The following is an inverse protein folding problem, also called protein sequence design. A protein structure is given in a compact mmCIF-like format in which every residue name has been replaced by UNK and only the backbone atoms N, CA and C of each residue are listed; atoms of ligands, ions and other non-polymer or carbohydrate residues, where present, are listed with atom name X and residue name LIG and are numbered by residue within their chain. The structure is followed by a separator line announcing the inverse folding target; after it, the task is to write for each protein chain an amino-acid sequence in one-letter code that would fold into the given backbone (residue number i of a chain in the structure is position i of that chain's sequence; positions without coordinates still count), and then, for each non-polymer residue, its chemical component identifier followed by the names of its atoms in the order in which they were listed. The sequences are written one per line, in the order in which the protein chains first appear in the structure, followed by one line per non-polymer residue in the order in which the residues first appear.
data_IF_869414850672
#
_entry.id   IF_869414850672
#
_cell.length_a   1.000
_cell.length_b   1.000
_cell.length_c   1.000
_cell.angle_alpha   90.00
_cell.angle_beta   90.00
_cell.angle_gamma   90.00
#
_symmetry.space_group_name_H-M   'P 1'
#
loop_
_entity.id
_entity.type
_entity.pdbx_description
1 polymer ?
#
# COMPACT_ATOMS: atom_id res chain seq x y z
N UNK A 1 0.73 -18.03 -30.65
CA UNK A 1 -0.82 -18.24 -30.33
C UNK A 1 -0.71 -18.01 -28.63
N UNK A 2 -0.11 -18.72 -27.91
CA UNK A 2 -0.24 -18.65 -26.56
C UNK A 2 0.37 -17.20 -26.23
N UNK A 3 1.14 -16.12 -26.66
CA UNK A 3 1.78 -15.16 -26.99
C UNK A 3 0.62 -13.97 -26.74
N UNK A 4 0.06 -13.83 -27.68
CA UNK A 4 -1.33 -13.85 -28.37
C UNK A 4 -2.31 -13.43 -27.35
N UNK A 5 -2.93 -14.26 -26.47
CA UNK A 5 -3.65 -14.34 -25.37
C UNK A 5 -3.01 -14.01 -23.90
N UNK A 6 -1.98 -14.16 -23.84
CA UNK A 6 -1.39 -13.30 -23.00
C UNK A 6 -1.69 -12.04 -22.86
N UNK A 7 -1.19 -11.16 -24.20
CA UNK A 7 -1.61 -9.77 -24.67
C UNK A 7 -2.58 -9.51 -24.37
N UNK A 8 -3.86 -10.09 -24.80
CA UNK A 8 -5.16 -10.29 -24.61
C UNK A 8 -5.71 -10.18 -23.08
N UNK A 9 -5.18 -10.95 -22.45
CA UNK A 9 -5.60 -11.14 -20.89
C UNK A 9 -4.92 -10.11 -20.22
N UNK A 10 -3.30 -9.39 -20.42
CA UNK A 10 -3.17 -8.32 -19.84
C UNK A 10 -3.59 -7.30 -20.22
N UNK A 11 -4.26 -6.84 -21.11
CA UNK A 11 -4.65 -5.87 -21.33
C UNK A 11 -6.28 -5.70 -21.12
N UNK A 12 -6.86 -7.04 -20.31
CA UNK A 12 -8.42 -6.87 -20.14
C UNK A 12 -8.14 -6.62 -18.76
N UNK A 13 -6.90 -7.61 -18.19
CA UNK A 13 -6.75 -6.83 -16.51
C UNK A 13 -6.39 -5.88 -16.22
N UNK A 14 -5.34 -5.18 -17.10
CA UNK A 14 -5.13 -3.57 -16.90
C UNK A 14 -6.17 -2.34 -17.03
N UNK A 15 -7.33 -2.97 -17.74
CA UNK A 15 -8.65 -2.25 -18.02
C UNK A 15 -9.51 -1.98 -16.57
N UNK A 16 -9.48 -3.39 -16.02
CA UNK A 16 -10.15 -3.69 -14.92
C UNK A 16 -9.46 -3.02 -13.74
N UNK A 17 -8.38 -3.03 -13.54
CA UNK A 17 -7.50 -2.53 -12.77
C UNK A 17 -7.82 -0.65 -12.53
N UNK A 18 -7.33 -0.37 -14.25
CA UNK A 18 -7.38 0.96 -13.95
C UNK A 18 -8.72 1.66 -14.05
N UNK A 19 -10.15 1.18 -14.32
CA UNK A 19 -11.35 1.34 -13.92
C UNK A 19 -11.27 1.18 -12.13
N UNK A 20 -11.31 0.62 -11.52
CA UNK A 20 -11.40 0.00 -10.17
C UNK A 20 -10.57 1.15 -9.69
N UNK A 21 -9.30 2.09 -10.34
CA UNK A 21 -8.34 2.77 -9.40
C UNK A 21 -9.48 4.00 -9.64
N UNK A 22 -9.40 3.97 -11.26
CA UNK A 22 -10.05 6.05 -11.45
C UNK A 22 -11.18 5.85 -10.43
N UNK A 23 -12.06 4.87 -10.73
CA UNK A 23 -13.47 4.65 -9.34
C UNK A 23 -12.76 5.18 -7.97
N UNK A 24 -11.96 4.35 -7.58
CA UNK A 24 -11.75 4.97 -6.21
C UNK A 24 -11.30 6.64 -5.97
N UNK A 25 -10.38 6.78 -7.24
CA UNK A 25 -10.30 8.47 -6.96
C UNK A 25 -11.58 9.38 -7.12
N UNK A 26 -12.24 9.05 -8.12
CA UNK A 26 -13.34 9.81 -7.98
C UNK A 26 -14.44 9.65 -6.86
N UNK A 27 -14.43 8.21 -6.25
CA UNK A 27 -15.27 8.23 -5.11
C UNK A 27 -15.13 8.78 -3.77
N UNK A 28 -13.47 8.25 -3.30
CA UNK A 28 -13.16 9.46 -2.12
C UNK A 28 -12.13 10.23 -2.45
N UNK A 29 -13.13 11.20 -3.60
CA UNK A 29 -11.85 12.61 -3.59
C UNK A 29 -10.01 11.98 -3.84
N UNK A 30 -8.99 11.28 -3.71
CA UNK A 30 -8.08 11.14 -3.76
C UNK A 30 -7.36 11.94 -4.20
N UNK A 31 -7.42 12.31 -5.24
CA UNK A 31 -6.52 13.73 -6.18
C UNK A 31 -7.06 14.61 -6.62
N UNK A 32 -6.49 15.51 -6.57
CA UNK A 32 -6.76 16.93 -7.24
C UNK A 32 -6.03 17.59 -8.01
N UNK A 33 -6.28 18.34 -8.78
CA UNK A 33 -5.55 19.10 -9.28
C UNK A 33 -4.43 19.69 -8.84
N UNK A 34 -2.76 20.04 -9.38
CA UNK A 34 -1.92 20.66 -8.89
C UNK A 34 -0.95 20.16 -7.50
N UNK A 35 -1.71 18.61 -7.38
CA UNK A 35 -1.08 17.66 -6.54
C UNK A 35 0.58 17.16 -6.51
N UNK A 36 0.92 17.07 -5.31
CA UNK A 36 2.32 16.24 -5.58
C UNK A 36 2.53 15.70 -4.79
N UNK A 37 2.51 14.05 -5.53
CA UNK A 37 2.21 12.73 -4.67
C UNK A 37 3.34 11.98 -4.62
N UNK A 38 4.11 11.67 -3.59
CA UNK A 38 5.04 10.66 -3.16
C UNK A 38 4.22 9.14 -3.03
N UNK A 39 4.97 8.55 -3.61
CA UNK A 39 4.25 6.79 -3.46
C UNK A 39 5.32 6.59 -2.66
N UNK A 40 4.87 5.60 -1.80
CA UNK A 40 5.81 4.40 -1.00
C UNK A 40 5.68 3.39 -1.43
N UNK A 41 7.37 3.42 -2.35
CA UNK A 41 7.64 2.40 -3.48
C UNK A 41 8.65 1.28 -2.18
N UNK A 42 7.62 0.32 -1.81
CA UNK A 42 8.06 -1.20 -1.21
C UNK A 42 9.28 -1.83 -1.99
N UNK A 43 8.48 -2.29 -3.24
CA UNK A 43 9.06 -2.86 -4.24
C UNK A 43 7.98 -4.34 -4.31
N UNK A 44 7.46 -4.20 -3.30
CA UNK A 44 6.12 -5.53 -3.45
C UNK A 44 5.12 -4.94 -4.66
N UNK A 45 4.47 -6.06 -5.22
CA UNK A 45 3.90 -5.62 -6.41
C UNK A 45 2.73 -5.01 -6.44
N UNK A 46 2.04 -4.34 -4.86
CA UNK A 46 1.20 -3.62 -5.06
C UNK A 46 1.74 -2.31 -5.00
N UNK A 47 2.55 -1.78 -4.25
CA UNK A 47 3.77 -0.70 -4.71
C UNK A 47 4.38 -0.36 -6.14
N UNK A 48 4.63 -0.91 -6.68
CA UNK A 48 4.97 -1.49 -8.06
C UNK A 48 3.35 -1.14 -9.04
N UNK A 49 2.16 -1.86 -8.67
CA UNK A 49 1.44 -1.69 -9.49
C UNK A 49 0.58 -0.06 -9.42
N UNK A 50 0.64 0.29 -7.75
CA UNK A 50 0.35 1.93 -7.37
C UNK A 50 1.03 2.93 -8.19
N UNK A 51 2.20 2.90 -8.43
CA UNK A 51 3.44 3.79 -9.21
C UNK A 51 2.95 3.42 -10.57
N UNK A 52 2.76 2.37 -11.04
CA UNK A 52 2.32 2.16 -12.70
C UNK A 52 1.09 3.16 -12.99
N UNK A 53 -0.17 2.62 -12.07
CA UNK A 53 -1.26 3.49 -12.21
C UNK A 53 -1.13 4.94 -11.99
N UNK A 54 -0.64 5.29 -11.08
CA UNK A 54 -0.48 6.97 -10.90
C UNK A 54 0.73 7.65 -11.91
N UNK A 55 2.04 7.09 -12.75
CA UNK A 55 2.27 7.38 -13.21
C UNK A 55 1.85 7.64 -14.70
N UNK A 56 1.04 6.48 -15.11
CA UNK A 56 0.17 6.52 -16.13
C UNK A 56 -0.83 7.65 -16.66
N UNK A 57 -1.67 7.33 -15.13
CA UNK A 57 -3.10 8.86 -14.81
C UNK A 57 -2.16 9.76 -15.30
N UNK A 58 -1.30 10.20 -14.39
CA UNK A 58 -0.54 11.63 -14.56
C UNK A 58 -0.24 12.58 -15.93
N UNK A 59 -0.18 11.63 -16.83
CA UNK A 59 -0.12 11.80 -18.38
C UNK A 59 -1.64 12.10 -18.49
N UNK A 60 -2.81 12.10 -18.05
CA UNK A 60 -4.20 12.49 -18.66
C UNK A 60 -4.43 13.75 -18.04
N UNK A 61 -5.35 14.36 -18.42
CA UNK A 61 -5.42 16.09 -18.56
C UNK A 61 -5.85 16.66 -17.04
N UNK A 62 -6.66 15.85 -16.48
CA UNK A 62 -7.70 16.12 -15.24
C UNK A 62 -7.19 14.88 -14.64
N UNK A 63 -7.55 14.68 -13.47
CA UNK A 63 -6.13 15.67 -13.07
C UNK A 63 -5.24 16.05 -13.29
N UNK A 64 -4.98 17.20 -13.06
CA UNK A 64 -3.02 17.40 -13.48
C UNK A 64 -2.28 16.92 -11.76
N UNK A 65 -1.58 16.40 -11.98
CA UNK A 65 -0.72 16.02 -10.67
C UNK A 65 0.69 15.49 -11.21
N UNK A 66 1.64 15.41 -9.89
CA UNK A 66 3.13 15.12 -10.26
C UNK A 66 3.14 13.98 -9.00
N UNK A 67 4.04 12.83 -9.85
CA UNK A 67 4.56 11.62 -8.94
C UNK A 67 5.86 11.46 -8.49
N UNK A 68 6.18 10.96 -7.43
CA UNK A 68 7.57 11.06 -7.43
C UNK A 68 7.48 9.46 -6.73
N UNK A 69 8.70 8.75 -6.57
CA UNK A 69 8.60 7.73 -5.39
C UNK A 69 9.57 7.58 -4.60
N UNK A 70 9.22 7.16 -3.54
CA UNK A 70 10.17 6.90 -2.51
C UNK A 70 10.51 5.34 -1.81
N UNK A 71 11.71 5.07 -2.00
CA UNK A 71 12.15 3.52 -1.50
C UNK A 71 12.74 3.77 0.08
N UNK A 72 12.88 3.23 0.86
CA UNK A 72 13.66 3.27 2.54
C UNK A 72 14.34 2.21 2.77
N UNK A 73 15.55 1.62 3.00
CA UNK A 73 15.95 0.67 3.26
C UNK A 73 16.34 0.71 4.76
N UNK A 74 16.30 -0.28 5.46
CA UNK A 74 16.78 -0.64 6.54
C UNK A 74 18.09 -0.74 6.79
N UNK A 75 18.75 -0.01 7.20
CA UNK A 75 20.87 -0.69 7.20
C UNK A 75 20.60 -1.79 8.42
N UNK A 76 19.97 -2.45 9.05
CA UNK A 76 20.09 -2.92 10.52
C UNK A 76 19.21 -4.31 10.11
N UNK A 77 18.52 -4.20 8.93
CA UNK A 77 17.62 -5.53 8.57
C UNK A 77 18.54 -5.79 7.03
N UNK A 78 19.11 -7.10 7.08
CA UNK A 78 19.81 -7.99 6.53
C UNK A 78 19.20 -8.30 4.95
N UNK A 79 18.02 -7.83 4.09
CA UNK A 79 17.37 -8.05 3.45
C UNK A 79 17.75 -7.01 2.01
N UNK A 80 18.08 -7.48 1.21
CA UNK A 80 18.61 -6.93 -0.54
C UNK A 80 17.43 -6.27 -1.16
N UNK A 81 17.40 -5.21 -1.14
CA UNK A 81 16.25 -4.74 -2.58
C UNK A 81 17.01 -4.51 -3.03
N UNK A 82 16.85 -4.95 -3.85
CA UNK A 82 17.33 -4.87 -5.41
C UNK A 82 17.09 -3.48 -6.36
N UNK A 83 17.53 -2.55 -5.82
CA UNK A 83 17.37 -1.05 -6.01
C UNK A 83 17.52 -0.45 -7.60
N UNK A 84 18.61 -1.40 -7.71
CA UNK A 84 18.51 -1.29 -9.78
C UNK A 84 17.58 -1.60 -10.31
N UNK A 85 16.53 -2.84 -9.95
CA UNK A 85 15.37 -3.11 -10.23
C UNK A 85 14.37 -1.77 -10.06
N UNK A 86 14.50 -1.25 -9.23
CA UNK A 86 13.33 -0.14 -8.72
C UNK A 86 13.49 1.07 -9.20
N UNK A 87 15.25 1.39 -9.61
CA UNK A 87 15.62 2.49 -10.68
C UNK A 87 15.15 2.51 -11.72
N UNK A 88 15.25 1.18 -12.80
CA UNK A 88 14.94 0.97 -13.74
C UNK A 88 13.64 1.10 -14.11
N UNK A 89 12.84 0.36 -12.99
CA UNK A 89 11.29 0.36 -13.27
C UNK A 89 10.69 1.77 -12.90
N UNK A 90 11.06 2.81 -12.35
CA UNK A 90 10.92 4.13 -12.09
C UNK A 90 11.11 5.05 -13.44
N UNK A 91 12.28 4.74 -13.80
CA UNK A 91 12.72 5.08 -15.33
C UNK A 91 12.06 4.91 -16.39
N UNK A 92 11.56 4.14 -16.28
CA UNK A 92 10.45 3.55 -17.48
C UNK A 92 9.10 4.30 -17.73
N UNK A 93 8.66 4.91 -16.46
CA UNK A 93 7.63 5.52 -16.15
C UNK A 93 7.75 7.09 -16.32
N UNK A 94 8.90 7.67 -16.49
CA UNK A 94 9.49 8.58 -16.30
C UNK A 94 9.25 9.37 -14.88
N UNK A 95 9.40 8.61 -13.90
CA UNK A 95 9.21 8.58 -12.19
C UNK A 95 10.55 8.89 -11.68
N UNK A 96 10.86 9.75 -10.94
CA UNK A 96 11.88 10.19 -9.82
C UNK A 96 11.84 9.05 -9.02
N UNK A 97 13.02 8.47 -8.67
CA UNK A 97 12.98 7.50 -7.44
C UNK A 97 13.79 8.00 -6.04
N UNK A 98 13.60 8.51 -5.00
CA UNK A 98 14.14 8.30 -3.73
C UNK A 98 14.70 8.02 -3.06
N UNK A 99 15.78 6.94 -3.31
CA UNK A 99 16.18 6.48 -1.80
C UNK A 99 16.51 6.86 -0.59
N UNK A 100 16.21 6.32 0.41
CA UNK A 100 16.48 6.72 1.80
C UNK A 100 16.98 5.75 2.60
N UNK A 101 17.99 5.59 3.62
CA UNK A 101 18.39 4.78 4.62
C UNK A 101 17.89 5.18 5.87
N UNK A 102 17.53 4.21 6.78
CA UNK A 102 17.52 4.37 8.39
C UNK A 102 17.70 3.57 8.75
N UNK A 103 17.92 3.21 10.17
CA UNK A 103 18.34 2.25 11.20
C UNK A 103 17.07 2.44 12.46
N UNK A 104 16.87 1.20 13.12
CA UNK A 104 16.35 1.23 14.22
C UNK A 104 17.14 0.36 15.48
N UNK A 105 17.10 1.02 16.66
CA UNK A 105 17.53 0.07 17.55
C UNK A 105 16.45 -0.20 18.56
N UNK A 106 16.64 -1.87 18.84
CA UNK A 106 15.61 -2.97 19.59
C UNK A 106 16.55 -2.48 21.20
N UNK A 107 15.63 -1.94 22.39
CA UNK A 107 15.94 -1.80 23.22
C UNK A 107 16.28 -3.43 23.96
N UNK A 108 17.34 -3.60 24.69
CA UNK A 108 17.51 -4.47 25.51
C UNK A 108 16.16 -4.22 26.89
N UNK A 109 15.81 -5.01 27.20
CA UNK A 109 14.70 -4.57 28.46
C UNK A 109 14.94 -5.51 29.67
N UNK A 110 15.47 -4.49 30.36
CA UNK A 110 16.06 -4.69 31.75
C UNK A 110 15.47 -5.46 32.66
N UNK A 111 14.23 -5.33 32.75
CA UNK A 111 12.91 -5.88 33.15
C UNK A 111 11.63 -6.73 32.68
N UNK A 112 10.98 -7.38 33.74
CA UNK A 112 9.83 -7.52 32.86
C UNK A 112 8.62 -7.28 32.57
N UNK A 113 8.87 -5.30 33.46
CA UNK A 113 7.81 -4.84 32.92
C UNK A 113 8.18 -3.72 31.62
N UNK A 114 9.53 -3.37 31.70
CA UNK A 114 9.89 -3.10 30.29
C UNK A 114 9.76 -3.95 28.59
N UNK A 115 9.86 -5.22 29.07
CA UNK A 115 9.78 -6.25 28.14
C UNK A 115 8.10 -6.30 27.68
N UNK A 116 7.34 -5.67 28.54
CA UNK A 116 6.15 -5.68 28.04
C UNK A 116 5.54 -4.19 27.16
N UNK A 117 6.54 -3.29 27.67
CA UNK A 117 6.54 -1.74 26.87
C UNK A 117 7.31 -2.34 25.41
N UNK A 118 7.95 -2.80 25.36
CA UNK A 118 9.10 -2.99 24.30
C UNK A 118 8.11 -2.85 22.93
N UNK A 119 8.36 -2.50 22.36
CA UNK A 119 7.75 -2.48 20.72
C UNK A 119 8.54 -3.69 20.22
N UNK A 120 7.83 -4.27 19.16
CA UNK A 120 8.17 -4.84 18.43
C UNK A 120 9.04 -4.75 17.12
N UNK A 121 10.02 -5.25 16.72
CA UNK A 121 10.94 -5.03 15.52
C UNK A 121 10.44 -4.34 14.16
N UNK A 122 9.01 -5.18 13.92
CA UNK A 122 7.82 -4.95 13.20
C UNK A 122 7.57 -3.15 13.16
N UNK A 123 7.07 -3.25 14.32
CA UNK A 123 6.33 -2.15 14.85
C UNK A 123 7.99 -0.55 14.37
N UNK A 124 9.07 -1.22 14.69
CA UNK A 124 9.80 0.24 15.04
C UNK A 124 10.51 0.24 13.46
N UNK A 125 10.11 -0.87 12.84
CA UNK A 125 10.55 -0.85 11.02
C UNK A 125 9.80 -0.26 10.75
N UNK A 126 8.50 -0.06 10.90
CA UNK A 126 7.41 0.27 9.93
C UNK A 126 7.23 1.74 10.42
N UNK A 127 7.50 2.52 11.53
CA UNK A 127 7.59 3.70 12.39
C UNK A 127 8.59 4.29 11.73
N UNK A 128 9.58 3.83 11.78
CA UNK A 128 10.53 4.64 11.04
C UNK A 128 10.95 4.84 9.35
N UNK A 129 10.54 4.18 8.75
CA UNK A 129 10.25 3.97 7.88
C UNK A 129 8.80 5.28 7.19
N UNK A 130 8.05 5.36 8.15
CA UNK A 130 6.89 5.92 7.78
C UNK A 130 7.52 7.65 8.22
N UNK A 131 8.35 7.36 9.27
CA UNK A 131 8.68 9.02 9.58
C UNK A 131 9.73 9.79 9.04
N UNK A 132 10.58 8.77 8.15
CA UNK A 132 11.59 9.03 6.62
C UNK A 132 10.78 9.86 5.59
N UNK A 133 9.41 8.97 5.56
CA UNK A 133 9.33 9.35 3.96
C UNK A 133 8.06 10.45 4.52
N UNK A 134 7.68 11.16 5.72
CA UNK A 134 6.81 11.83 6.28
C UNK A 134 7.60 13.21 5.80
N UNK A 135 8.95 12.91 6.79
CA UNK A 135 10.04 14.23 6.37
C UNK A 135 10.46 14.34 5.20
N UNK A 136 10.74 13.43 4.13
CA UNK A 136 11.25 14.31 2.79
C UNK A 136 9.61 14.68 1.83
N UNK A 137 8.33 13.82 2.54
CA UNK A 137 7.32 14.52 1.91
C UNK A 137 7.52 15.98 2.63
N UNK A 138 7.51 16.03 2.97
CA UNK A 138 7.50 17.73 4.20
C UNK A 138 8.82 18.68 3.24
N UNK A 139 10.29 18.24 3.32
CA UNK A 139 10.65 18.86 2.78
C UNK A 139 10.77 19.34 1.44
N UNK A 140 10.17 18.49 0.38
CA UNK A 140 10.01 18.32 -0.97
C UNK A 140 8.81 19.03 -1.22
N UNK A 141 8.29 19.44 -0.40
CA UNK A 141 6.68 20.20 -0.64
C UNK A 141 5.32 19.41 -1.41
N UNK A 142 5.47 17.98 -1.10
CA UNK A 142 4.44 16.70 -1.44
C UNK A 142 3.23 17.08 -0.56
N UNK A 143 2.35 16.85 -0.69
CA UNK A 143 0.47 17.33 0.10
C UNK A 143 0.22 15.81 -0.27
N UNK A 144 0.62 14.88 -1.00
CA UNK A 144 0.00 13.40 -0.88
C UNK A 144 0.98 12.63 -0.20
N UNK A 145 0.81 11.75 -0.26
CA UNK A 145 1.60 10.58 0.18
C UNK A 145 0.56 9.36 -0.22
N UNK A 146 0.88 8.47 -1.65
CA UNK A 146 0.07 7.02 -1.64
C UNK A 146 1.11 5.95 -1.61
N UNK A 147 -0.16 4.96 -0.87
CA UNK A 147 0.25 3.78 -0.02
C UNK A 147 -0.40 2.80 -0.85
N UNK A 148 0.20 1.70 -1.44
CA UNK A 148 -0.08 0.07 -1.81
C UNK A 148 -1.37 -0.69 -1.34
N UNK A 149 -1.83 -0.15 -0.43
CA UNK A 149 -2.63 -1.08 0.42
C UNK A 149 -4.24 -1.32 -0.57
N UNK A 150 -4.41 -2.56 -0.90
CA UNK A 150 -5.83 -2.95 -1.57
C UNK A 150 -6.81 -3.28 -0.51
N UNK A 151 -7.69 -3.68 -1.54
CA UNK A 151 -9.13 -4.10 -0.70
C UNK A 151 -8.87 -4.67 0.48
N UNK A 152 -8.46 -6.05 0.44
CA UNK A 152 -8.67 -6.99 0.51
C UNK A 152 -7.50 -6.31 2.01
N UNK A 153 -6.50 -5.63 2.14
CA UNK A 153 -6.16 -5.45 3.40
C UNK A 153 -6.69 -4.50 4.19
N UNK A 154 -7.57 -3.72 3.59
CA UNK A 154 -8.95 -2.82 4.31
C UNK A 154 -9.75 -3.86 4.99
N UNK A 155 -10.24 -4.99 4.48
CA UNK A 155 -11.08 -5.90 5.06
C UNK A 155 -10.47 -7.03 6.27
N UNK A 156 -9.39 -7.24 5.93
CA UNK A 156 -8.65 -7.82 6.59
C UNK A 156 -8.52 -6.61 7.86
N UNK A 157 -8.06 -5.57 7.62
CA UNK A 157 -8.09 -5.03 8.82
C UNK A 157 -9.55 -4.44 9.82
N UNK A 158 -10.70 -4.56 9.32
CA UNK A 158 -11.59 -4.02 9.39
C UNK A 158 -12.00 -5.59 10.39
N UNK A 159 -11.87 -6.92 9.93
CA UNK A 159 -12.11 -7.82 10.86
C UNK A 159 -11.05 -8.20 12.18
N UNK A 160 -10.08 -7.18 11.78
CA UNK A 160 -8.73 -7.15 13.03
C UNK A 160 -9.09 -6.19 14.23
N UNK A 161 -10.19 -5.12 14.09
CA UNK A 161 -10.15 -4.51 14.65
C UNK A 161 -11.61 -4.71 15.32
N UNK A 162 -12.54 -5.50 14.73
CA UNK A 162 -13.32 -6.37 15.18
C UNK A 162 -13.54 -7.16 16.19
N UNK A 163 -12.52 -8.07 16.10
CA UNK A 163 -12.18 -8.84 16.53
C UNK A 163 -11.12 -8.82 17.75
N UNK A 164 -9.86 -7.74 17.71
CA UNK A 164 -9.18 -8.14 18.65
C UNK A 164 -9.47 -6.57 19.79
N UNK A 165 -10.14 -5.58 18.83
CA UNK A 165 -10.44 -4.30 19.46
C UNK A 165 -11.57 -4.03 19.74
N UNK A 166 -11.93 -4.52 19.15
CA UNK A 166 -14.20 -4.29 19.22
C UNK A 166 -14.91 -3.34 18.22
N UNK A 167 -13.92 -2.79 17.60
CA UNK A 167 -14.04 -1.72 16.90
C UNK A 167 -14.59 -2.27 15.28
N UNK A 168 -15.44 -1.51 14.63
CA UNK A 168 -15.41 -1.84 13.17
C UNK A 168 -15.15 -0.68 12.40
N UNK A 169 -13.98 -0.86 11.85
CA UNK A 169 -13.18 0.29 11.27
C UNK A 169 -11.85 -0.13 10.69
N UNK A 170 -11.52 0.26 9.81
CA UNK A 170 -10.11 0.12 8.96
C UNK A 170 -9.53 1.20 8.62
N UNK A 171 -8.40 1.04 7.88
CA UNK A 171 -7.24 2.26 7.26
C UNK A 171 -8.23 2.95 6.00
N UNK A 172 -8.54 4.16 6.31
CA UNK A 172 -9.28 4.72 5.37
C UNK A 172 -8.62 4.95 4.24
N UNK A 173 -9.68 4.88 2.70
CA UNK A 173 -8.99 5.15 2.00
C UNK A 173 -8.01 6.56 1.64
N UNK A 174 -8.89 8.28 2.01
CA UNK A 174 -8.24 9.02 2.34
C UNK A 174 -8.10 9.20 3.77
N UNK A 175 -7.00 9.77 4.28
CA UNK A 175 -6.57 10.05 6.04
C UNK A 175 -5.67 11.68 6.01
N UNK A 176 -6.79 12.43 6.03
CA UNK A 176 -5.78 13.93 6.66
C UNK A 176 -4.72 13.98 7.73
N UNK A 177 -3.80 14.21 7.92
CA UNK A 177 -2.92 14.33 9.24
C UNK A 177 -2.98 15.56 9.45
N UNK A 178 -3.78 15.28 11.04
CA UNK A 178 -3.96 16.47 12.36
C UNK A 178 -2.63 17.01 12.41
N UNK A 179 -1.51 16.69 12.13
CA UNK A 179 -0.36 17.57 12.69
C UNK A 179 0.57 17.92 11.86
N UNK A 180 0.95 18.11 10.18
CA UNK A 180 1.01 17.66 9.08
C UNK A 180 0.35 18.33 8.11
N UNK A 181 1.06 19.04 6.98
CA UNK A 181 0.06 19.33 5.83
C UNK A 181 0.28 18.19 5.24
N UNK A 182 0.05 17.01 5.17
CA UNK A 182 -0.02 15.72 4.51
C UNK A 182 -1.08 15.01 4.48
N UNK A 183 -1.68 14.70 3.48
CA UNK A 183 -2.56 13.59 3.25
C UNK A 183 -2.39 12.17 2.64
N UNK A 184 -2.68 10.94 3.25
CA UNK A 184 -2.33 10.11 2.84
C UNK A 184 -3.61 8.96 1.81
N UNK A 185 -2.76 8.35 0.66
CA UNK A 185 -4.53 8.08 0.13
C UNK A 185 -3.83 6.90 -0.24
N UNK A 186 -5.03 6.13 -0.44
CA UNK A 186 -4.87 4.23 -0.94
C UNK A 186 -5.60 4.52 -2.16
N UNK A 187 -5.21 4.55 -3.23
CA UNK A 187 -5.50 4.38 -4.32
C UNK A 187 -6.23 3.06 -4.75
N UNK A 188 -5.62 1.96 -4.29
CA UNK A 188 -6.03 0.79 -4.89
C UNK A 188 -7.07 -0.18 -3.52
N UNK A 189 -7.61 1.10 -2.97
CA UNK A 189 -8.99 0.33 -1.69
C UNK A 189 -9.77 -0.44 -2.54
N UNK A 190 -10.31 -0.13 -4.01
CA UNK A 190 -11.16 -1.24 -4.63
C UNK A 190 -10.94 -1.92 -5.30
N UNK A 191 -9.21 -2.10 -5.35
CA UNK A 191 -8.75 -3.43 -5.90
C UNK A 191 -8.27 -4.61 -5.51
N UNK A 192 -8.56 -5.53 -5.72
CA UNK A 192 -8.50 -7.13 -5.09
C UNK A 192 -6.92 -7.30 -5.47
N UNK A 193 -6.70 -7.87 -4.25
CA UNK A 193 -5.15 -8.68 -4.17
C UNK A 193 -5.15 -9.72 -5.29
N UNK A 194 -6.00 -10.71 -5.59
CA UNK A 194 -5.91 -11.36 -6.84
C UNK A 194 -5.66 -11.29 -8.42
N UNK A 195 -6.62 -9.69 -8.46
CA UNK A 195 -6.23 -9.28 -9.76
C UNK A 195 -4.84 -8.41 -9.80
N UNK A 196 -3.59 -8.34 -8.55
CA UNK A 196 -2.95 -7.18 -8.72
C UNK A 196 -1.97 -8.48 -8.53
N UNK A 197 -1.94 -9.35 -8.01
CA UNK A 197 -1.33 -10.53 -8.44
C UNK A 197 -1.66 -11.34 -9.75
N UNK A 198 -2.18 -11.28 -10.53
CA UNK A 198 -2.47 -11.76 -11.64
C UNK A 198 -1.55 -11.10 -12.81
N UNK A 199 -2.23 -9.70 -12.62
CA UNK A 199 -1.56 -8.99 -13.75
C UNK A 199 0.40 -8.41 -12.87
N UNK A 200 0.74 -8.50 -12.15
CA UNK A 200 2.36 -8.42 -11.81
C UNK A 200 2.70 -10.10 -12.27
N UNK A 201 2.09 -11.03 -12.24
CA UNK A 201 3.14 -12.66 -13.10
C UNK A 201 2.93 -12.16 -14.56
N UNK A 202 2.15 -11.25 -14.97
CA UNK A 202 1.83 -11.47 -16.36
C UNK A 202 2.80 -10.24 -17.31
N UNK A 203 2.98 -8.92 -16.54
CA UNK A 203 4.06 -8.12 -16.45
C UNK A 203 5.28 -8.63 -16.37
N UNK A 204 5.71 -9.69 -15.55
CA UNK A 204 6.66 -10.00 -14.72
C UNK A 204 7.79 -9.86 -14.01
N UNK A 205 6.80 -8.62 -12.79
CA UNK A 205 7.23 -7.89 -11.68
C UNK A 205 8.16 -8.66 -10.75
N UNK A 206 9.06 -8.02 -10.48
CA UNK A 206 10.09 -8.87 -9.71
C UNK A 206 9.76 -9.26 -8.36
N UNK A 207 9.73 -10.27 -8.21
CA UNK A 207 9.63 -10.77 -6.40
C UNK A 207 10.77 -10.09 -5.70
N UNK A 208 10.57 -9.53 -4.82
CA UNK A 208 11.66 -9.30 -4.21
C UNK A 208 11.74 -10.15 -2.83
N UNK A 209 13.28 -10.71 -2.61
CA UNK A 209 13.44 -11.53 -1.42
C UNK A 209 13.83 -10.73 -0.61
N UNK A 210 12.44 -11.17 0.58
CA UNK A 210 12.27 -10.49 2.13
C UNK A 210 12.88 -11.72 2.41
N UNK A 211 14.23 -11.51 3.49
CA UNK A 211 15.10 -12.23 4.36
C UNK A 211 14.71 -11.32 5.75
N UNK A 212 13.44 -11.11 5.94
CA UNK A 212 13.01 -9.92 7.04
C UNK A 212 13.49 -11.51 8.18
N UNK A 213 14.31 -11.72 9.35
CA UNK A 213 14.44 -12.27 10.24
C UNK A 213 13.23 -12.15 11.73
N UNK A 214 12.49 -10.81 11.34
CA UNK A 214 11.56 -10.73 12.37
C UNK A 214 9.92 -10.88 11.55
N UNK A 215 10.15 -11.13 10.68
CA UNK A 215 8.75 -11.83 9.59
C UNK A 215 7.90 -13.19 10.23
N UNK A 216 7.74 -12.84 11.45
CA UNK A 216 6.80 -14.08 12.08
C UNK A 216 5.47 -14.42 11.88
N UNK A 217 4.52 -15.43 11.69
CA UNK A 217 3.39 -15.52 11.32
C UNK A 217 2.59 -14.53 12.31
N UNK A 218 1.82 -13.83 11.45
CA UNK A 218 0.79 -12.37 11.96
C UNK A 218 -0.75 -13.05 11.92
N UNK A 219 -0.76 -12.08 13.23
CA UNK A 219 -2.74 -12.72 13.16
C UNK A 219 -2.89 -12.52 11.77
N UNK A 220 -2.45 -11.52 10.67
CA UNK A 220 -2.84 -10.89 9.16
C UNK A 220 -3.41 -12.53 8.83
N UNK A 221 -2.36 -13.24 8.83
CA UNK A 221 -2.55 -15.21 8.32
C UNK A 221 -3.81 -15.24 8.52
N UNK A 222 -3.83 -15.49 9.77
CA UNK A 222 -5.07 -16.01 10.49
C UNK A 222 -6.29 -15.16 10.48
N UNK A 223 -6.23 -14.00 10.03
CA UNK A 223 -7.49 -13.45 9.93
C UNK A 223 -7.49 -13.15 8.25
N UNK A 224 -6.58 -13.55 7.36
CA UNK A 224 -7.01 -14.24 5.62
C UNK A 224 -7.29 -15.13 5.64
N UNK A 225 -7.26 -16.33 6.76
CA UNK A 225 -8.14 -17.65 6.48
C UNK A 225 -9.09 -17.76 7.13
N UNK A 226 -9.87 -16.80 8.01
CA UNK A 226 -10.59 -16.70 8.50
C UNK A 226 -11.79 -15.80 7.36
N UNK A 227 -11.60 -15.31 6.68
CA UNK A 227 -12.04 -14.09 5.68
C UNK A 227 -12.26 -15.14 4.39
N UNK A 228 -11.61 -15.89 3.52
CA UNK A 228 -11.62 -17.01 3.14
C UNK A 228 -12.32 -18.17 3.09
N UNK A 229 -12.27 -18.23 4.26
CA UNK A 229 -13.82 -19.20 5.23
C UNK A 229 -15.51 -18.25 5.02
N UNK A 230 -15.09 -17.51 5.24
CA UNK A 230 -16.64 -16.59 5.41
C UNK A 230 -16.85 -16.28 3.64
N UNK A 231 -16.01 -15.99 2.76
CA UNK A 231 -16.16 -15.89 1.12
C UNK A 231 -16.88 -17.10 1.21
N UNK A 232 -16.35 -18.24 1.41
CA UNK A 232 -16.51 -19.93 0.91
C UNK A 232 -18.50 -20.50 1.75
N UNK A 233 -18.44 -19.09 2.64
CA UNK A 233 -19.94 -19.50 3.13
C UNK A 233 -21.02 -18.53 2.75
N UNK A 234 -20.46 -16.93 2.40
CA UNK A 234 -21.03 -16.17 1.25
C UNK A 234 -20.23 -15.41 0.52
N UNK A 235 -20.49 -15.96 -0.66
CA UNK A 235 -19.62 -15.12 -2.17
C UNK A 235 -19.38 -13.89 -1.97
N UNK A 236 -21.10 -13.12 -1.57
CA UNK A 236 -21.01 -11.47 -1.63
C UNK A 236 -20.53 -11.10 -0.23
N UNK A 237 -19.84 -12.12 0.70
CA UNK A 237 -19.01 -11.39 2.14
C UNK A 237 -18.53 -9.74 1.57
N UNK A 238 -17.25 -9.88 0.39
CA UNK A 238 -16.73 -8.94 0.44
C UNK A 238 -17.14 -7.48 0.15
N UNK A 239 -18.75 -7.71 -0.57
CA UNK A 239 -19.64 -6.68 -1.02
C UNK A 239 -19.83 -5.87 -0.16
N UNK A 240 -20.49 -6.99 0.73
CA UNK A 240 -21.46 -6.67 2.06
C UNK A 240 -20.44 -5.77 3.71
N UNK A 241 -19.14 -6.37 3.45
CA UNK A 241 -18.10 -5.80 4.34
C UNK A 241 -17.70 -4.45 3.76
N UNK A 242 -17.45 -4.06 2.67
CA UNK A 242 -17.42 -2.94 1.86
C UNK A 242 -18.71 -1.90 1.57
N UNK A 243 -19.64 -2.54 2.23
CA UNK A 243 -21.21 -1.59 2.02
C UNK A 243 -21.11 -1.15 3.52
N UNK A 244 -21.01 -2.10 4.30
CA UNK A 244 -20.65 -1.17 6.15
C UNK A 244 -19.80 -0.31 5.97
N UNK A 245 -18.76 -0.31 5.36
CA UNK A 245 -17.44 0.63 5.86
C UNK A 245 -17.65 1.73 5.67
N UNK A 246 -18.58 1.53 4.16
CA UNK A 246 -18.50 2.90 3.09
C UNK A 246 -19.91 3.53 3.89
N UNK A 247 -21.31 2.75 4.76
CA UNK A 247 -22.25 3.28 4.93
C UNK A 247 -21.50 3.77 6.54
N UNK A 248 -21.11 3.99 7.14
CA UNK A 248 -20.30 4.31 8.10
C UNK A 248 -19.12 5.46 8.20
N UNK A 249 -19.00 5.64 6.68
CA UNK A 249 -17.80 6.99 6.45
C UNK A 249 -16.22 5.71 7.25
N UNK A 250 -16.25 5.01 6.88
CA UNK A 250 -14.96 4.98 7.88
C UNK A 250 -13.41 4.68 6.76
N UNK A 251 -14.16 4.69 5.53
CA UNK A 251 -13.35 5.01 4.28
C UNK A 251 -12.41 6.72 3.85
N UNK A 252 -13.25 7.46 4.51
CA UNK A 252 -12.54 8.96 4.31
C UNK A 252 -12.45 9.35 6.46
N UNK A 253 -10.94 9.96 6.38
CA UNK A 253 -10.82 10.30 7.90
C UNK A 253 -9.97 11.90 7.47
N UNK A 254 -11.34 13.30 7.57
CA UNK A 254 -10.52 13.86 7.21
C UNK A 254 -10.28 15.19 8.22
#
# INVERSE_FOLDING_TARGET
MEKLNQDKESHRLWHRLNERFVKAMATYHLIDDDDRILVGLSGGKDSLLLLELLARRAHVQHPRFKVEAMHVRMANIHYETDTSYLEQFCSNLDVQLHVRTTSFEIGNPTNKRDARRQKTPCFLCSWNRRKVMFNLAQALGFNKIALGHHQDDLIHTALMNLTFQGRFDTMPALLKMRKMPLTIIRPLCMIEEQDIKAYAELQGYQKQKKLCPYETDSHRSDIKRLYDAIEQINPEARYSIWRALNADNKLLEE
#
